data_IF_274393177154
#
_entry.id   IF_274393177154
#
_cell.length_a   1.000
_cell.length_b   1.000
_cell.length_c   1.000
_cell.angle_alpha   90.00
_cell.angle_beta   90.00
_cell.angle_gamma   90.00
#
_symmetry.space_group_name_H-M   'P 1'
#
loop_
_entity.id
_entity.type
_entity.pdbx_description
1 polymer ?
#
# COMPACT_ATOMS: atom_id res chain seq x y z
N UNK A 1 -0.31 -12.96 -22.43
CA UNK A 1 1.29 -12.20 -21.35
C UNK A 1 1.24 -11.23 -20.35
N UNK A 2 1.56 -11.91 -19.29
CA UNK A 2 1.27 -11.28 -17.82
C UNK A 2 2.03 -10.10 -18.01
N UNK A 3 1.49 -8.92 -17.67
CA UNK A 3 2.34 -7.60 -17.32
C UNK A 3 2.64 -8.15 -15.40
N UNK A 4 3.71 -8.07 -15.97
CA UNK A 4 4.67 -7.75 -14.27
C UNK A 4 5.12 -6.80 -13.82
N UNK A 5 5.32 -5.87 -14.25
CA UNK A 5 5.03 -4.61 -14.01
C UNK A 5 4.21 -4.32 -13.02
N UNK A 6 5.06 -2.86 -12.16
CA UNK A 6 3.83 -2.29 -10.98
C UNK A 6 3.93 -0.52 -11.61
N UNK A 7 2.83 -0.08 -11.82
CA UNK A 7 2.82 1.21 -12.39
C UNK A 7 1.66 1.97 -11.37
N UNK A 8 2.03 2.85 -10.70
CA UNK A 8 1.71 3.50 -9.43
C UNK A 8 1.26 5.16 -9.77
N UNK A 9 -0.05 5.58 -9.67
CA UNK A 9 -0.47 6.00 -10.06
C UNK A 9 -0.74 7.53 -8.72
N UNK A 10 -0.41 8.29 -8.80
CA UNK A 10 -0.64 9.31 -7.08
C UNK A 10 -1.40 10.12 -7.62
N UNK A 11 -2.55 10.15 -6.48
CA UNK A 11 -3.41 11.40 -6.79
C UNK A 11 -3.91 11.75 -5.44
N UNK A 12 -4.13 13.28 -4.88
CA UNK A 12 -4.41 14.34 -3.93
C UNK A 12 -6.25 13.04 -3.27
N UNK A 13 -5.76 12.55 -1.84
CA UNK A 13 -7.05 12.17 -1.06
C UNK A 13 -7.94 13.26 -0.83
N UNK A 14 -8.85 13.31 0.11
CA UNK A 14 -9.78 14.03 0.65
C UNK A 14 -9.55 15.18 0.84
N UNK A 15 -7.92 15.29 1.51
CA UNK A 15 -7.16 16.28 2.35
C UNK A 15 -5.84 16.58 1.64
N UNK A 16 -5.52 18.37 1.49
CA UNK A 16 -4.27 18.17 1.22
C UNK A 16 -3.12 16.87 1.76
N UNK A 17 -2.59 17.05 3.12
CA UNK A 17 -2.32 15.81 3.89
C UNK A 17 -2.49 14.19 2.99
N UNK A 18 -3.15 14.21 2.53
CA UNK A 18 -3.75 12.49 2.21
C UNK A 18 -3.16 12.38 0.37
N UNK A 19 -2.48 11.18 0.64
CA UNK A 19 -2.30 11.00 -0.50
C UNK A 19 -2.64 9.28 -0.85
N UNK A 20 -3.50 9.22 -2.32
CA UNK A 20 -3.86 8.10 -2.54
C UNK A 20 -3.20 7.18 -4.08
N UNK A 21 -1.92 6.45 -3.60
CA UNK A 21 -1.05 5.58 -4.85
C UNK A 21 -1.93 4.07 -4.86
N UNK A 22 -2.34 4.43 -6.11
CA UNK A 22 -3.51 3.50 -6.89
C UNK A 22 -2.28 2.81 -7.18
N UNK A 23 -2.00 1.76 -6.53
CA UNK A 23 -1.20 0.35 -7.83
C UNK A 23 -1.57 -0.74 -8.59
N UNK A 24 -1.15 -0.54 -9.82
CA UNK A 24 -1.69 -1.34 -10.87
C UNK A 24 -0.66 -2.39 -11.45
N UNK A 25 -0.23 -3.25 -10.56
CA UNK A 25 0.13 -4.61 -11.20
C UNK A 25 0.59 -5.37 -9.45
N UNK A 26 1.55 -6.04 -9.60
CA UNK A 26 2.07 -6.85 -8.72
C UNK A 26 3.15 -6.31 -8.14
N UNK A 27 3.31 -7.06 -6.51
CA UNK A 27 4.26 -5.89 -5.69
C UNK A 27 4.60 -7.17 -5.44
N UNK A 28 6.48 -7.47 -5.98
CA UNK A 28 7.42 -8.64 -5.91
C UNK A 28 8.78 -8.19 -5.78
N UNK A 29 9.33 -9.40 -5.49
CA UNK A 29 10.82 -9.64 -5.81
C UNK A 29 11.35 -8.25 -7.13
N UNK A 30 10.77 -8.17 -7.94
CA UNK A 30 10.79 -7.80 -9.62
C UNK A 30 10.14 -6.17 -9.02
N UNK A 31 9.74 -5.76 -8.87
CA UNK A 31 8.88 -4.66 -8.89
C UNK A 31 9.06 -3.73 -7.14
N UNK A 32 9.40 -4.05 -6.17
CA UNK A 32 9.78 -3.57 -4.93
C UNK A 32 10.01 -2.45 -4.70
N UNK A 33 11.28 -2.02 -5.45
CA UNK A 33 12.12 -1.24 -5.78
C UNK A 33 11.27 0.03 -6.30
N UNK A 34 10.45 0.04 -7.19
CA UNK A 34 9.91 0.43 -7.46
C UNK A 34 8.66 1.61 -6.58
N UNK A 35 8.12 0.60 -5.96
CA UNK A 35 7.33 0.92 -4.76
C UNK A 35 7.87 1.45 -3.50
N UNK A 36 9.00 1.10 -3.40
CA UNK A 36 9.79 2.00 -2.13
C UNK A 36 10.24 3.10 -2.48
N UNK A 37 10.42 3.40 -4.00
CA UNK A 37 10.86 4.58 -4.59
C UNK A 37 9.68 5.59 -4.82
N UNK A 38 8.44 5.31 -4.79
CA UNK A 38 7.58 5.58 -4.76
C UNK A 38 6.97 6.51 -3.57
N UNK A 39 7.06 5.97 -2.60
CA UNK A 39 6.78 5.84 -1.12
C UNK A 39 7.74 7.06 -0.35
N UNK A 40 9.07 6.58 -0.89
CA UNK A 40 9.94 7.34 -0.44
C UNK A 40 10.14 9.04 -1.08
N UNK A 41 9.67 8.82 -2.04
CA UNK A 41 9.42 10.16 -2.99
C UNK A 41 8.37 11.41 -2.30
N UNK A 42 7.46 10.65 -1.41
CA UNK A 42 6.27 11.00 -0.95
C UNK A 42 6.62 11.52 0.60
N UNK A 43 7.14 13.06 0.68
CA UNK A 43 7.43 13.56 1.48
C UNK A 43 6.43 14.42 2.55
N UNK A 44 5.70 15.03 1.75
CA UNK A 44 4.48 15.50 2.92
C UNK A 44 3.22 15.30 3.44
N UNK A 45 2.96 14.37 2.42
CA UNK A 45 1.85 13.59 3.34
C UNK A 45 2.03 12.99 4.73
N UNK A 46 0.69 13.42 5.00
CA UNK A 46 0.68 12.61 6.56
C UNK A 46 0.19 11.11 6.72
N UNK A 47 -0.42 11.09 5.61
CA UNK A 47 -1.24 9.84 5.44
C UNK A 47 -1.43 9.43 3.63
N UNK A 48 -0.52 8.23 3.22
CA UNK A 48 -0.77 7.33 2.27
C UNK A 48 -1.85 6.57 2.35
N UNK A 49 -2.82 6.35 1.51
CA UNK A 49 -3.28 5.13 0.94
C UNK A 49 -3.42 4.42 0.52
N UNK A 50 -2.89 2.93 0.21
CA UNK A 50 -2.74 1.89 -0.94
C UNK A 50 -3.50 1.57 -1.41
N UNK A 51 -4.04 1.79 -2.57
CA UNK A 51 -4.90 1.36 -3.16
C UNK A 51 -4.67 0.15 -4.11
N UNK A 52 -5.32 -1.31 -3.71
CA UNK A 52 -4.54 -3.01 -4.17
C UNK A 52 -5.64 -3.20 -4.84
N UNK A 53 -6.77 -2.63 -5.42
CA UNK A 53 -7.94 -3.18 -6.19
C UNK A 53 -7.16 -3.45 -7.49
N UNK A 54 -6.29 -3.18 -8.06
CA UNK A 54 -5.43 -3.50 -9.01
C UNK A 54 -4.39 -4.47 -9.00
N UNK A 55 -3.96 -4.46 -7.86
CA UNK A 55 -2.65 -5.68 -7.62
C UNK A 55 -3.10 -7.07 -7.12
N UNK A 56 -2.62 -7.88 -8.79
CA UNK A 56 -3.42 -8.97 -8.43
C UNK A 56 -2.70 -10.11 -7.74
N UNK A 57 -1.68 -9.66 -7.23
CA UNK A 57 -0.70 -11.13 -6.07
C UNK A 57 0.38 -9.56 -5.43
N UNK A 58 0.78 -10.49 -4.29
CA UNK A 58 2.14 -10.08 -3.77
C UNK A 58 2.62 -11.41 -3.36
N UNK A 59 4.59 -10.96 -3.38
CA UNK A 59 4.92 -12.12 -2.99
C UNK A 59 5.43 -11.54 -1.58
N UNK A 60 6.59 -12.83 -1.01
CA UNK A 60 7.10 -12.43 0.08
C UNK A 60 7.73 -11.42 0.64
N UNK A 61 8.61 -10.99 -0.80
CA UNK A 61 9.44 -9.84 -0.70
C UNK A 61 8.26 -8.58 -1.07
N UNK A 62 7.46 -8.44 -1.57
CA UNK A 62 6.58 -7.74 -1.68
C UNK A 62 5.60 -7.02 -0.53
N UNK A 63 5.01 -8.21 0.63
CA UNK A 63 5.19 -8.36 1.94
C UNK A 63 6.03 -7.40 2.36
N UNK A 64 7.55 -8.17 2.53
CA UNK A 64 8.26 -7.11 3.48
C UNK A 64 8.42 -5.49 2.57
N UNK A 65 8.47 -5.60 1.57
CA UNK A 65 8.30 -3.79 1.29
C UNK A 65 7.09 -3.35 1.76
N UNK A 66 5.87 -3.69 1.91
CA UNK A 66 4.38 -3.30 2.33
C UNK A 66 5.11 -2.89 3.73
N UNK A 67 5.42 -3.86 4.51
CA UNK A 67 5.59 -3.48 5.92
C UNK A 67 6.69 -2.80 6.82
N UNK A 68 7.59 -2.65 5.25
CA UNK A 68 8.71 -1.57 5.75
C UNK A 68 8.51 -0.45 5.08
N UNK A 69 7.71 -0.28 4.70
CA UNK A 69 7.21 1.21 4.13
C UNK A 69 5.85 1.77 5.48
N UNK A 70 4.95 1.25 6.22
CA UNK A 70 4.50 1.23 7.33
C UNK A 70 5.70 1.49 8.40
N UNK A 71 6.22 0.64 8.73
CA UNK A 71 7.28 1.20 9.45
C UNK A 71 7.76 2.43 9.14
N UNK A 72 8.83 2.73 8.74
CA UNK A 72 9.02 3.57 8.07
C UNK A 72 8.11 4.94 8.50
N UNK A 73 6.93 5.05 7.47
CA UNK A 73 6.15 6.36 7.88
C UNK A 73 5.62 6.50 9.24
N UNK A 74 5.57 5.39 9.99
CA UNK A 74 4.81 5.51 11.30
C UNK A 74 6.06 6.46 12.09
N UNK A 75 7.69 5.79 11.95
CA UNK A 75 8.48 6.25 12.53
C UNK A 75 8.67 7.96 12.54
N UNK A 76 8.13 8.39 11.52
CA UNK A 76 8.28 9.46 10.56
C UNK A 76 6.82 10.54 11.17
N UNK A 77 6.03 9.70 11.96
CA UNK A 77 4.72 10.12 12.84
C UNK A 77 3.27 10.21 11.35
N UNK A 78 3.73 9.82 10.50
CA UNK A 78 2.94 9.62 9.40
C UNK A 78 2.17 7.95 9.32
N UNK A 79 1.36 8.28 8.45
CA UNK A 79 0.38 6.87 8.69
C UNK A 79 0.19 6.34 7.12
N UNK A 80 0.19 4.71 7.07
CA UNK A 80 0.23 3.78 5.90
C UNK A 80 -1.00 3.10 6.30
N UNK A 81 -2.11 2.94 5.44
CA UNK A 81 -3.01 2.43 5.18
C UNK A 81 -3.24 1.81 3.82
N UNK A 82 -3.88 0.53 4.07
CA UNK A 82 -4.29 -0.49 3.08
C UNK A 82 -5.79 -0.44 2.21
N UNK A 83 -6.16 -0.56 1.21
CA UNK A 83 -7.52 -0.66 0.52
C UNK A 83 -7.77 -1.45 -0.40
N UNK A 84 -8.94 -2.22 -0.13
CA UNK A 84 -9.46 -2.97 -1.13
C UNK A 84 -8.42 -4.49 -1.67
N UNK A 85 -7.83 -5.35 -0.39
CA UNK A 85 -7.00 -5.69 -0.73
C UNK A 85 -7.76 -7.05 -1.06
N UNK A 86 -6.89 -7.66 -2.08
CA UNK A 86 -7.91 -9.10 -2.44
C UNK A 86 -8.16 -9.67 -1.54
N UNK A 87 -8.93 -11.10 -1.77
CA UNK A 87 -8.77 -11.74 -0.39
C UNK A 87 -7.51 -12.96 -0.28
N UNK A 88 -6.65 -13.28 -1.49
CA UNK A 88 -5.58 -14.28 -2.14
C UNK A 88 -4.83 -13.33 -1.21
N UNK A 89 -4.30 -11.75 -1.17
CA UNK A 89 -3.20 -11.46 -0.76
C UNK A 89 -3.93 -11.19 0.83
N UNK A 90 -4.90 -11.20 1.37
CA UNK A 90 -5.61 -11.01 2.65
C UNK A 90 -4.90 -12.51 3.51
N UNK A 91 -4.76 -13.28 2.86
CA UNK A 91 -4.92 -14.58 3.22
C UNK A 91 -3.33 -14.91 3.59
N UNK A 92 -2.66 -14.61 3.00
CA UNK A 92 -1.24 -14.29 2.41
C UNK A 92 -0.72 -13.42 3.81
N UNK A 93 -1.24 -12.35 4.21
CA UNK A 93 -1.19 -11.32 5.03
C UNK A 93 -1.32 -12.26 6.83
N UNK A 94 -2.38 -12.73 6.66
CA UNK A 94 -2.63 -12.92 7.66
C UNK A 94 -2.01 -14.48 8.02
N UNK A 95 -1.48 -14.92 6.98
CA UNK A 95 -0.61 -16.67 7.22
C UNK A 95 0.82 -15.77 7.48
N UNK A 96 1.38 -14.90 7.14
CA UNK A 96 2.46 -14.11 7.77
C UNK A 96 1.98 -13.12 8.87
N UNK A 97 1.32 -13.17 9.58
CA UNK A 97 0.49 -12.47 10.69
C UNK A 97 0.88 -10.98 10.43
N UNK A 98 1.24 -10.09 9.03
CA UNK A 98 1.40 -8.60 8.91
C UNK A 98 0.23 -8.22 8.97
N UNK A 99 -1.06 -8.62 8.98
CA UNK A 99 -2.09 -8.26 8.79
C UNK A 99 -2.28 -7.40 10.64
N UNK A 100 -1.97 -8.08 11.50
CA UNK A 100 -1.91 -7.58 13.09
C UNK A 100 -1.04 -6.39 12.83
N UNK A 101 -0.51 -6.01 12.07
CA UNK A 101 0.65 -4.78 12.04
C UNK A 101 -0.15 -3.71 11.12
N UNK A 102 -0.62 -4.17 9.60
CA UNK A 102 -1.13 -3.15 8.77
C UNK A 102 -2.37 -2.52 8.98
N UNK A 103 -3.08 -1.83 8.47
CA UNK A 103 -4.22 -1.29 8.85
C UNK A 103 -4.87 -1.32 7.64
N UNK A 104 -5.66 -2.11 7.66
CA UNK A 104 -6.42 -2.97 5.82
C UNK A 104 -8.34 -2.41 6.24
N UNK A 105 -8.90 -1.72 5.08
CA UNK A 105 -9.98 -1.56 4.79
C UNK A 105 -10.39 -1.89 3.48
N UNK A 106 -11.93 -2.29 4.06
CA UNK A 106 -12.79 -3.01 2.71
C UNK A 106 -12.62 -2.65 1.12
N UNK A 107 -12.59 -0.70 1.43
CA UNK A 107 -12.82 -0.39 0.30
C UNK A 107 -11.97 0.97 0.33
N UNK A 108 -12.01 1.59 -0.44
CA UNK A 108 -10.91 3.42 -0.57
C UNK A 108 -11.62 4.14 0.01
N UNK A 109 -13.08 4.04 0.02
CA UNK A 109 -14.01 5.07 0.51
C UNK A 109 -14.22 5.20 2.13
N UNK A 110 -13.96 3.92 2.41
CA UNK A 110 -13.71 3.17 4.47
C UNK A 110 -12.18 3.48 4.94
N UNK A 111 -11.24 3.80 4.02
CA UNK A 111 -10.17 4.25 4.05
C UNK A 111 -10.05 5.38 4.76
N UNK A 112 -10.51 6.23 3.26
CA UNK A 112 -10.94 7.73 3.47
C UNK A 112 -11.48 7.88 5.05
N UNK A 113 -12.55 7.57 4.95
CA UNK A 113 -13.73 7.92 6.06
C UNK A 113 -12.61 7.44 7.46
N UNK A 114 -11.85 6.89 7.43
CA UNK A 114 -11.15 6.15 8.79
C UNK A 114 -9.55 7.34 9.05
N UNK A 115 -9.47 8.17 7.87
CA UNK A 115 -8.01 8.54 8.10
C UNK A 115 -8.18 10.22 8.22
N UNK A 116 -9.64 10.76 8.28
CA UNK A 116 -10.56 11.69 8.88
C UNK A 116 -9.83 12.67 9.98
#
# INVERSE_FOLDING_TARGET
MWNENLEIVSAQGAHESERIFQLNGPITIATLYGFRDAIRAEKTAKTIILDFSQVPYVDSAGVGAIVNAHVSLTNSGRLLVLAAVQDRIKTLMKVTRVDDVLKIFPTLQDAQAACQ
#
